data_IF_725544193501
#
_entry.id   IF_725544193501
#
_cell.length_a   1.000
_cell.length_b   1.000
_cell.length_c   1.000
_cell.angle_alpha   90.00
_cell.angle_beta   90.00
_cell.angle_gamma   90.00
#
_symmetry.space_group_name_H-M   'P 1'
#
loop_
_entity.id
_entity.type
_entity.pdbx_description
1 polymer ?
#
# COMPACT_ATOMS: atom_id res chain seq x y z
N UNK A 1 17.97 42.45 8.74
CA UNK A 1 17.30 40.74 9.68
C UNK A 1 15.37 40.88 9.07
N UNK A 2 15.23 40.41 7.82
CA UNK A 2 13.78 40.31 7.09
C UNK A 2 14.09 38.83 6.13
N UNK A 3 14.49 38.05 6.54
CA UNK A 3 15.09 36.91 5.64
C UNK A 3 14.52 35.67 6.27
N UNK A 4 14.36 35.36 7.82
CA UNK A 4 13.76 34.37 8.63
C UNK A 4 12.23 34.06 8.09
N UNK A 5 11.38 34.73 7.86
CA UNK A 5 9.58 34.20 8.31
C UNK A 5 9.47 33.58 6.80
N UNK A 6 10.05 33.75 5.50
CA UNK A 6 9.91 33.13 4.31
C UNK A 6 9.90 31.70 4.47
N UNK A 7 11.35 31.56 5.04
CA UNK A 7 11.93 30.47 5.17
C UNK A 7 11.10 28.98 6.19
N UNK A 8 10.90 29.87 7.05
CA UNK A 8 9.61 28.68 8.15
C UNK A 8 8.44 28.20 7.24
N UNK A 9 7.78 29.41 6.59
CA UNK A 9 6.68 28.73 5.24
C UNK A 9 7.70 27.92 4.26
N UNK A 10 8.27 27.92 4.04
CA UNK A 10 8.65 26.57 2.79
C UNK A 10 8.73 25.61 3.65
N UNK A 11 9.49 25.66 4.88
CA UNK A 11 9.17 24.50 5.55
C UNK A 11 7.96 23.63 5.84
N UNK A 12 7.18 24.41 6.22
CA UNK A 12 5.68 24.23 5.99
C UNK A 12 4.61 23.29 5.68
N UNK A 13 4.91 24.04 4.00
CA UNK A 13 4.36 23.77 2.89
C UNK A 13 5.05 22.58 2.26
N UNK A 14 6.00 21.85 2.67
CA UNK A 14 6.59 20.11 2.32
C UNK A 14 6.04 19.24 3.38
N UNK A 15 5.38 19.73 4.76
CA UNK A 15 4.73 18.67 5.52
C UNK A 15 3.28 17.85 4.95
N UNK A 16 2.60 19.21 4.62
CA UNK A 16 1.24 19.06 3.61
C UNK A 16 1.21 18.03 2.29
N UNK A 17 2.38 17.70 2.21
CA UNK A 17 2.25 16.61 0.80
C UNK A 17 1.73 15.09 1.00
N UNK A 18 1.96 14.71 1.96
CA UNK A 18 1.78 13.51 2.49
C UNK A 18 0.44 12.85 3.20
N UNK A 19 -0.48 13.36 2.62
CA UNK A 19 -1.83 12.57 2.93
C UNK A 19 -2.56 11.71 3.56
N UNK A 20 -2.99 11.00 4.49
CA UNK A 20 -3.99 9.70 4.16
C UNK A 20 -3.22 8.55 4.04
N UNK A 21 -2.26 8.26 3.34
CA UNK A 21 -1.56 6.74 2.77
C UNK A 21 -0.56 6.67 4.24
N UNK A 22 -1.84 5.41 4.88
CA UNK A 22 -0.92 4.36 5.70
C UNK A 22 -0.40 2.86 5.49
N UNK A 23 0.96 2.96 5.32
CA UNK A 23 1.41 1.05 5.22
C UNK A 23 1.89 1.14 6.51
N UNK A 24 1.58 -0.31 6.26
CA UNK A 24 1.76 -1.64 7.96
C UNK A 24 2.52 -2.60 7.08
N UNK A 25 3.16 -3.61 7.74
CA UNK A 25 3.94 -4.67 7.47
C UNK A 25 3.75 -5.00 8.93
N UNK A 26 3.01 -6.20 9.46
CA UNK A 26 2.89 -7.15 10.05
C UNK A 26 3.70 -8.44 10.25
N UNK A 27 4.35 -8.94 10.83
CA UNK A 27 5.88 -10.33 10.65
C UNK A 27 5.59 -10.96 12.25
N UNK A 28 4.86 -10.69 12.91
CA UNK A 28 4.33 -11.16 14.43
C UNK A 28 3.26 -11.87 15.04
N UNK A 29 2.77 -12.43 13.74
CA UNK A 29 1.35 -12.98 14.02
C UNK A 29 1.43 -14.40 14.70
N UNK A 30 0.23 -14.07 15.44
CA UNK A 30 0.48 -15.48 16.45
C UNK A 30 -0.48 -16.56 15.85
N UNK A 31 0.35 -17.62 15.89
CA UNK A 31 -0.16 -18.78 15.34
C UNK A 31 -1.40 -19.04 15.56
N UNK A 32 -2.70 -18.84 14.92
CA UNK A 32 -4.12 -19.34 15.25
C UNK A 32 -4.26 -20.47 15.13
N UNK A 33 -4.22 -21.84 15.79
CA UNK A 33 -4.48 -23.35 16.02
C UNK A 33 -5.31 -23.88 14.49
N UNK A 34 -6.38 -22.74 14.15
CA UNK A 34 -7.45 -23.64 13.02
C UNK A 34 -7.42 -22.69 11.33
N UNK A 35 -6.54 -22.11 11.24
CA UNK A 35 -6.17 -21.57 9.49
C UNK A 35 -4.69 -21.89 9.57
N UNK A 36 -4.56 -21.90 8.09
CA UNK A 36 -3.39 -22.10 7.55
C UNK A 36 -2.71 -20.62 7.81
N UNK A 37 -1.37 -20.88 8.31
CA UNK A 37 -0.61 -19.54 8.84
C UNK A 37 -0.30 -18.98 8.03
N UNK A 38 -0.57 -17.74 7.78
CA UNK A 38 0.48 -16.86 7.20
C UNK A 38 1.47 -16.11 7.98
N UNK A 39 2.48 -15.79 7.10
CA UNK A 39 3.88 -15.25 7.94
C UNK A 39 4.02 -14.03 7.71
N UNK A 40 3.18 -13.20 6.62
CA UNK A 40 3.41 -11.78 6.94
C UNK A 40 1.89 -11.14 6.33
N UNK A 41 1.31 -10.34 7.02
CA UNK A 41 0.07 -8.59 6.10
C UNK A 41 1.01 -7.84 6.33
N UNK A 42 0.12 -7.15 5.22
CA UNK A 42 0.87 -5.90 4.46
C UNK A 42 -0.74 -5.26 4.42
N UNK A 43 -0.81 -4.22 5.14
CA UNK A 43 -2.38 -3.55 5.17
C UNK A 43 -1.50 -1.75 4.51
N UNK A 44 -2.39 -1.00 3.28
CA UNK A 44 -2.45 -0.35 2.68
C UNK A 44 -4.16 0.18 2.93
N UNK A 45 -4.05 1.30 3.68
CA UNK A 45 -4.99 2.36 3.79
C UNK A 45 -4.93 3.60 4.05
N UNK A 46 -6.14 3.71 3.43
CA UNK A 46 -6.24 5.63 3.20
C UNK A 46 -7.46 5.77 3.63
N UNK A 47 -7.34 7.34 4.43
CA UNK A 47 -8.27 7.71 5.11
C UNK A 47 -8.38 8.82 4.40
N UNK A 48 -9.96 9.30 4.21
CA UNK A 48 -10.04 11.03 3.24
C UNK A 48 -9.79 12.15 4.55
N UNK A 49 -9.02 12.82 5.18
CA UNK A 49 -8.97 13.93 6.06
C UNK A 49 -10.06 15.15 5.58
N UNK A 50 -9.71 15.25 4.41
CA UNK A 50 -10.25 16.44 3.40
C UNK A 50 -11.78 16.16 2.17
N UNK A 51 -12.82 15.75 2.51
CA UNK A 51 -13.97 15.76 1.54
C UNK A 51 -13.30 15.14 -0.24
N UNK A 52 -12.61 14.27 -0.36
CA UNK A 52 -11.85 14.06 -1.55
C UNK A 52 -12.43 12.73 -1.53
N UNK A 53 -13.59 11.86 -2.27
CA UNK A 53 -13.41 10.65 -2.45
C UNK A 53 -12.25 9.72 -2.93
N UNK A 54 -12.21 8.60 -2.31
CA UNK A 54 -10.95 8.16 -2.75
C UNK A 54 -11.45 7.27 -3.87
N UNK A 55 -10.94 7.01 -5.34
CA UNK A 55 -11.60 6.47 -6.12
C UNK A 55 -11.01 5.10 -6.78
N UNK A 56 -9.63 4.96 -6.34
CA UNK A 56 -8.90 3.74 -6.31
C UNK A 56 -8.00 3.46 -5.33
N UNK A 57 -7.54 2.73 -5.25
CA UNK A 57 -6.16 2.02 -4.35
C UNK A 57 -5.48 0.77 -5.11
N UNK A 58 -4.37 0.97 -5.76
CA UNK A 58 -3.79 0.02 -5.84
C UNK A 58 -2.70 -0.79 -5.00
N UNK A 59 -2.27 -1.72 -5.32
CA UNK A 59 -1.40 -2.78 -5.02
C UNK A 59 -0.39 -3.18 -6.40
N UNK A 60 0.77 -2.69 -6.40
CA UNK A 60 1.31 -3.13 -7.34
C UNK A 60 2.85 -3.50 -6.75
N UNK A 61 3.36 -5.04 -7.79
CA UNK A 61 4.87 -5.46 -7.00
C UNK A 61 6.33 -5.00 -8.77
N UNK A 62 6.88 -4.67 -8.25
CA UNK A 62 8.31 -3.90 -9.03
C UNK A 62 8.50 -5.50 -9.28
N UNK A 63 9.56 -5.58 -10.46
CA UNK A 63 10.12 -6.91 -10.90
C UNK A 63 11.34 -6.56 -9.73
N UNK A 64 11.77 -7.55 -9.41
CA UNK A 64 13.07 -7.54 -8.81
C UNK A 64 14.55 -6.95 -9.51
N UNK A 65 15.16 -6.03 -9.05
CA UNK A 65 16.23 -4.26 -9.57
C UNK A 65 16.78 -5.18 -11.02
N UNK A 66 17.09 -4.36 -11.78
CA UNK A 66 17.90 -3.25 -12.08
C UNK A 66 18.01 -2.41 -12.57
N UNK A 67 18.82 -1.14 -12.93
CA UNK A 67 19.16 -0.25 -13.77
C UNK A 67 18.25 0.89 -13.37
N UNK A 68 18.59 2.29 -13.23
CA UNK A 68 18.64 3.83 -13.23
C UNK A 68 17.71 3.96 -14.92
N UNK A 69 16.52 3.07 -15.01
CA UNK A 69 15.94 3.73 -16.66
C UNK A 69 14.57 4.42 -16.28
N UNK A 70 14.33 5.13 -16.04
CA UNK A 70 13.09 5.74 -15.47
C UNK A 70 11.86 5.76 -16.49
N UNK A 71 11.85 4.69 -17.49
CA UNK A 71 10.76 4.54 -18.96
C UNK A 71 9.83 3.71 -18.65
N UNK A 72 10.16 2.72 -18.25
CA UNK A 72 9.03 1.81 -18.01
C UNK A 72 8.69 0.91 -17.05
N UNK A 73 7.95 1.21 -16.04
CA UNK A 73 7.28 0.84 -15.12
C UNK A 73 6.46 0.01 -15.34
N UNK A 74 7.13 -1.57 -15.76
CA UNK A 74 6.27 -2.96 -15.74
C UNK A 74 6.36 -3.48 -13.93
N UNK A 75 5.61 -2.65 -13.47
CA UNK A 75 4.88 -3.01 -12.44
C UNK A 75 3.22 -4.12 -12.59
N UNK A 76 3.83 -4.89 -11.57
CA UNK A 76 2.59 -5.86 -11.91
C UNK A 76 1.57 -5.43 -10.64
N UNK A 77 0.78 -5.30 -11.47
CA UNK A 77 -0.77 -5.38 -10.65
C UNK A 77 -1.37 -6.78 -9.61
N UNK A 78 -0.93 -6.07 -8.48
CA UNK A 78 -1.83 -7.47 -7.28
C UNK A 78 -2.94 -7.24 -6.92
N UNK A 79 -3.38 -5.59 -6.62
CA UNK A 79 -4.73 -5.62 -6.75
C UNK A 79 -4.77 -4.46 -6.86
N UNK A 80 -6.27 -4.22 -7.35
CA UNK A 80 -7.27 -2.95 -8.09
C UNK A 80 -8.22 -3.01 -7.02
N UNK A 81 -8.65 -1.65 -6.56
CA UNK A 81 -9.72 -1.27 -6.11
C UNK A 81 -10.29 0.02 -7.14
N UNK A 82 -11.51 0.27 -7.30
CA UNK A 82 -12.27 1.33 -8.12
C UNK A 82 -13.13 1.05 -7.61
N UNK A 83 -14.05 2.95 -7.99
CA UNK A 83 -15.38 3.05 -7.48
C UNK A 83 -16.74 1.79 -8.51
N UNK A 84 -16.08 1.25 -9.95
CA UNK A 84 -16.26 0.40 -10.27
C UNK A 84 -16.23 -1.17 -9.86
N UNK A 85 -15.03 -1.10 -8.94
CA UNK A 85 -14.95 -2.10 -8.54
C UNK A 85 -14.43 -2.15 -7.08
N UNK A 86 -15.66 -1.71 -5.97
CA UNK A 86 -14.93 -1.14 -4.91
C UNK A 86 -14.75 -2.44 -3.70
N UNK A 87 -14.82 -3.64 -4.04
CA UNK A 87 -14.45 -4.35 -3.45
C UNK A 87 -13.47 -5.75 -3.82
N UNK A 88 -12.64 -6.44 -3.63
CA UNK A 88 -11.90 -7.67 -3.85
C UNK A 88 -11.25 -8.74 -3.12
N UNK A 89 -11.80 -9.81 -3.30
CA UNK A 89 -11.21 -11.28 -2.32
C UNK A 89 -10.84 -12.47 -3.25
N UNK A 90 -9.16 -12.00 -3.08
CA UNK A 90 -8.89 -13.30 -3.89
C UNK A 90 -7.90 -13.65 -3.40
N UNK A 91 -7.32 -14.96 -3.52
CA UNK A 91 -6.52 -15.98 -3.02
C UNK A 91 -5.65 -16.76 -4.32
N UNK A 92 -4.65 -16.44 -4.01
CA UNK A 92 -3.41 -16.74 -5.80
C UNK A 92 -2.12 -17.09 -5.38
N UNK A 93 -1.38 -18.05 -5.65
CA UNK A 93 0.37 -18.41 -5.38
C UNK A 93 0.91 -17.78 -4.35
N UNK A 94 -0.03 -18.13 -3.33
CA UNK A 94 -0.20 -18.25 -1.88
C UNK A 94 -0.06 -16.90 -1.00
N UNK A 95 -0.80 -15.98 -2.11
CA UNK A 95 -1.11 -14.68 -1.23
C UNK A 95 -3.08 -14.74 -0.94
N UNK A 96 -3.24 -14.41 -0.18
CA UNK A 96 -4.55 -13.39 0.19
C UNK A 96 -4.39 -12.04 -0.08
N UNK A 97 -5.63 -11.25 -1.02
CA UNK A 97 -5.96 -10.15 -1.02
C UNK A 97 -7.15 -10.10 -0.81
N UNK A 98 -7.24 -9.16 0.48
CA UNK A 98 -8.90 -8.63 0.76
C UNK A 98 -8.65 -6.98 0.06
N UNK A 99 -9.77 -6.42 -0.24
CA UNK A 99 -9.93 -4.84 0.10
C UNK A 99 -11.23 -4.39 -0.30
N UNK A 100 -11.60 -2.99 0.07
CA UNK A 100 -12.65 -2.56 0.42
C UNK A 100 -12.51 -1.12 0.20
N UNK A 101 -12.93 -0.49 -0.69
CA UNK A 101 -13.16 0.87 -1.19
C UNK A 101 -14.31 1.64 -0.64
N UNK A 102 -14.07 2.41 0.39
CA UNK A 102 -15.45 3.08 0.52
C UNK A 102 -15.34 4.27 0.71
N UNK A 103 -15.76 5.63 0.85
CA UNK A 103 -16.15 6.84 0.16
C UNK A 103 -15.46 7.83 1.23
N UNK A 104 -15.11 7.06 2.09
CA UNK A 104 -14.09 7.96 3.07
C UNK A 104 -13.01 7.08 3.48
N UNK A 105 -12.99 5.36 3.35
CA UNK A 105 -11.91 4.52 3.57
C UNK A 105 -11.45 3.62 1.90
N UNK A 106 -9.89 3.79 2.18
CA UNK A 106 -10.03 2.47 1.05
C UNK A 106 -8.81 1.63 2.01
N UNK A 107 -9.38 0.38 1.58
CA UNK A 107 -8.23 -0.59 2.22
C UNK A 107 -7.74 -1.74 1.40
N UNK A 108 -6.50 -2.19 1.78
CA UNK A 108 -6.38 -3.46 0.77
C UNK A 108 -5.07 -4.07 1.52
N UNK A 109 -5.23 -5.37 1.85
CA UNK A 109 -5.07 -6.40 3.24
C UNK A 109 -4.05 -7.09 2.14
N UNK A 110 -2.92 -8.02 2.31
CA UNK A 110 -2.22 -8.83 1.48
C UNK A 110 -1.53 -9.85 2.82
N UNK A 111 -2.29 -11.26 2.55
CA UNK A 111 -1.72 -11.90 3.67
C UNK A 111 -0.86 -13.19 3.12
N UNK A 112 0.40 -13.20 3.39
CA UNK A 112 1.23 -14.24 2.44
C UNK A 112 1.65 -15.59 3.27
N UNK A 113 1.18 -16.48 2.22
CA UNK A 113 1.26 -18.00 3.34
C UNK A 113 2.75 -18.62 2.81
N UNK A 114 2.76 -17.87 1.87
CA UNK A 114 4.83 -18.95 1.98
C UNK A 114 6.09 -18.17 2.00
N UNK A 115 6.68 -19.19 3.12
CA UNK A 115 7.44 -18.67 3.92
C UNK A 115 8.97 -17.85 3.23
N UNK A 116 8.80 -18.88 2.03
CA UNK A 116 10.75 -18.99 1.32
C UNK A 116 11.08 -17.98 0.53
N UNK A 117 10.00 -16.48 0.42
CA UNK A 117 10.38 -15.27 -0.82
C UNK A 117 9.62 -14.28 0.02
N UNK A 118 9.22 -13.68 1.47
CA UNK A 118 8.47 -13.25 2.52
C UNK A 118 9.56 -11.59 1.39
N UNK A 119 10.76 -11.60 1.85
CA UNK A 119 11.70 -10.52 2.02
C UNK A 119 11.64 -10.07 0.36
N UNK A 120 11.79 -10.99 -0.45
CA UNK A 120 11.84 -10.99 -1.70
C UNK A 120 10.29 -10.61 -2.58
N UNK A 121 9.27 -10.25 -1.89
CA UNK A 121 7.83 -9.97 -2.20
C UNK A 121 8.18 -8.84 -1.65
N UNK A 122 7.94 -8.55 0.03
CA UNK A 122 7.01 -7.17 0.23
C UNK A 122 8.47 -6.36 0.30
N UNK A 123 8.99 -5.92 -0.43
CA UNK A 123 10.23 -5.19 -0.36
C UNK A 123 10.08 -3.98 -1.74
N UNK A 124 9.06 -4.89 -2.60
CA UNK A 124 8.64 -4.09 -3.72
C UNK A 124 7.45 -4.03 -4.43
N UNK A 125 6.55 -3.78 -2.95
CA UNK A 125 5.16 -3.70 -2.86
C UNK A 125 4.80 -2.05 -2.59
N UNK A 126 4.13 -1.38 -3.65
CA UNK A 126 3.95 -0.34 -3.68
C UNK A 126 2.41 -0.18 -3.19
N UNK A 127 1.83 0.83 -2.38
CA UNK A 127 0.71 1.33 -2.08
C UNK A 127 0.40 2.56 -3.08
N UNK A 128 -0.36 2.53 -4.02
CA UNK A 128 -0.99 4.13 -5.42
C UNK A 128 -2.03 4.32 -4.52
N UNK A 129 -2.85 5.77 -4.92
CA UNK A 129 -4.22 6.22 -4.51
C UNK A 129 -4.33 6.12 -6.16
#
# INVERSE_FOLDING_TARGET
MKTSVLQAFLWHLVVIGSQGLRFTLDRDIPLMQRARPYCAVLRCQEESTTSGNITSMNIARSPRASTWNRQNHNDILVASLSSQQPSITRVANGVRVEGLLDTDTSTLRLELYKQGDLWKTVRWIKCLH
#
